data_IF_787892325036
#
_entry.id   IF_787892325036
#
_cell.length_a   1.000
_cell.length_b   1.000
_cell.length_c   1.000
_cell.angle_alpha   90.00
_cell.angle_beta   90.00
_cell.angle_gamma   90.00
#
_symmetry.space_group_name_H-M   'P 1'
#
loop_
_entity.id
_entity.type
_entity.pdbx_description
1 polymer ?
#
# COMPACT_ATOMS: atom_id res chain seq x y z
N UNK A 1 27.19 33.95 17.86
CA UNK A 1 26.47 33.13 17.18
C UNK A 1 26.34 31.37 18.47
N UNK A 2 25.22 31.43 18.57
CA UNK A 2 25.08 30.25 20.07
C UNK A 2 25.16 29.07 18.99
N UNK A 3 25.69 27.89 19.53
CA UNK A 3 26.12 26.69 18.99
C UNK A 3 25.00 25.56 19.71
N UNK A 4 24.34 25.02 18.97
CA UNK A 4 23.62 24.28 19.38
C UNK A 4 24.02 22.49 18.77
N UNK A 5 24.20 21.47 19.91
CA UNK A 5 24.95 19.79 19.55
C UNK A 5 23.79 19.29 19.74
N UNK A 6 23.57 18.21 18.49
CA UNK A 6 22.47 17.94 18.66
C UNK A 6 22.88 15.87 18.63
N UNK A 7 22.39 14.80 18.88
CA UNK A 7 22.56 13.44 18.74
C UNK A 7 23.52 12.86 17.30
N UNK A 8 23.49 11.90 17.08
CA UNK A 8 23.91 11.22 15.93
C UNK A 8 22.42 11.10 15.57
N UNK A 9 22.34 11.32 14.02
CA UNK A 9 21.14 10.69 13.54
C UNK A 9 19.97 11.16 13.61
N UNK A 10 18.57 10.90 13.86
CA UNK A 10 17.06 11.35 13.73
C UNK A 10 17.12 11.86 15.03
N UNK A 11 17.78 13.16 16.01
CA UNK A 11 16.89 13.39 16.78
C UNK A 11 16.05 14.69 16.93
N UNK A 12 15.05 13.70 16.91
CA UNK A 12 13.95 14.89 17.14
C UNK A 12 13.45 15.61 18.64
N UNK A 13 13.68 14.36 19.66
CA UNK A 13 13.41 15.29 21.34
C UNK A 13 14.90 16.26 21.53
N UNK A 14 15.37 16.11 20.88
CA UNK A 14 17.06 17.14 21.39
C UNK A 14 16.56 18.56 20.18
N UNK A 15 16.14 18.16 19.20
CA UNK A 15 15.84 19.30 18.17
C UNK A 15 14.55 20.08 18.85
N UNK A 16 13.72 19.21 19.11
CA UNK A 16 12.29 20.16 20.12
C UNK A 16 12.88 20.47 21.38
N UNK A 17 13.59 20.28 22.21
CA UNK A 17 13.93 21.27 23.24
C UNK A 17 15.02 22.12 22.95
N UNK A 18 15.58 22.25 21.86
CA UNK A 18 16.45 23.03 21.54
C UNK A 18 15.46 24.01 20.51
N UNK A 19 14.63 23.91 20.38
CA UNK A 19 13.54 24.64 19.51
C UNK A 19 12.69 25.65 21.01
N UNK A 20 12.04 25.18 21.58
CA UNK A 20 11.49 25.67 22.76
C UNK A 20 12.81 26.54 23.24
N UNK A 21 14.27 25.83 23.66
CA UNK A 21 14.65 27.20 24.32
C UNK A 21 14.84 28.30 23.14
N UNK A 22 15.72 28.05 21.97
CA UNK A 22 15.23 29.27 21.14
C UNK A 22 14.29 30.26 20.39
N UNK A 23 13.65 29.91 20.85
CA UNK A 23 11.78 30.38 20.59
C UNK A 23 12.10 31.24 22.35
N UNK A 24 12.13 30.60 23.50
CA UNK A 24 12.29 31.65 24.90
C UNK A 24 13.09 32.80 24.51
N UNK A 25 14.04 32.59 23.86
CA UNK A 25 15.35 33.36 23.86
C UNK A 25 15.18 34.46 22.30
N UNK A 26 14.77 34.35 21.78
CA UNK A 26 13.94 34.79 19.92
C UNK A 26 15.19 35.08 19.73
N UNK A 27 15.49 33.74 19.40
CA UNK A 27 16.87 33.82 18.89
C UNK A 27 16.71 33.97 16.98
N UNK A 28 17.25 34.61 16.34
CA UNK A 28 17.29 34.28 14.82
C UNK A 28 18.01 33.35 14.29
N UNK A 29 17.62 32.73 13.51
CA UNK A 29 18.23 31.43 12.67
C UNK A 29 19.76 31.98 11.93
N UNK A 30 19.99 32.83 11.76
CA UNK A 30 21.42 33.24 11.56
C UNK A 30 22.18 33.25 12.49
N UNK A 31 22.01 33.48 13.74
CA UNK A 31 22.71 33.56 15.06
C UNK A 31 22.76 32.23 15.50
N UNK A 32 22.39 30.99 15.21
CA UNK A 32 22.32 29.48 15.53
C UNK A 32 23.33 28.58 14.59
N UNK A 33 24.19 27.86 15.47
CA UNK A 33 24.89 27.04 14.14
C UNK A 33 24.51 26.28 14.56
N UNK A 34 24.06 24.61 14.17
CA UNK A 34 23.67 23.33 14.43
C UNK A 34 24.48 22.23 13.98
N UNK A 35 25.12 21.80 14.89
CA UNK A 35 25.89 20.18 14.98
C UNK A 35 25.57 19.34 15.57
N UNK A 36 26.11 18.15 14.68
CA UNK A 36 25.87 16.76 15.37
C UNK A 36 27.03 16.15 15.79
N UNK A 37 27.21 15.88 16.74
CA UNK A 37 28.57 15.10 17.63
C UNK A 37 28.18 13.79 18.09
N UNK A 38 28.89 13.10 18.07
CA UNK A 38 28.74 11.67 18.90
C UNK A 38 29.43 11.76 20.44
N UNK A 39 29.88 12.52 20.71
CA UNK A 39 29.95 12.82 22.21
C UNK A 39 29.80 14.45 22.35
N UNK A 40 28.74 14.57 23.21
CA UNK A 40 28.40 15.91 23.97
C UNK A 40 29.39 16.96 24.52
N UNK A 41 30.66 16.91 24.23
CA UNK A 41 31.83 17.73 25.07
C UNK A 41 30.99 19.24 24.83
N UNK A 42 30.80 19.33 26.07
CA UNK A 42 30.83 20.59 27.18
C UNK A 42 30.34 21.76 25.98
N UNK A 43 28.86 21.73 25.82
CA UNK A 43 28.67 23.25 25.49
C UNK A 43 27.13 23.75 25.69
N UNK A 44 26.74 23.74 26.27
CA UNK A 44 24.99 23.69 26.44
C UNK A 44 24.20 22.32 26.97
N UNK A 45 24.24 21.88 28.24
CA UNK A 45 23.06 21.29 28.50
C UNK A 45 22.00 22.00 28.48
N UNK A 46 20.94 22.28 27.55
CA UNK A 46 20.24 22.99 27.09
C UNK A 46 18.89 22.33 28.37
N UNK A 47 18.74 23.11 29.49
CA UNK A 47 17.99 22.92 30.47
C UNK A 47 16.56 23.34 29.69
N UNK A 48 16.54 22.59 28.70
CA UNK A 48 14.85 23.11 27.60
C UNK A 48 13.37 21.91 27.90
N UNK A 49 13.89 21.91 29.66
CA UNK A 49 12.74 21.08 30.10
C UNK A 49 12.37 22.13 30.94
N UNK A 50 12.16 23.30 31.32
CA UNK A 50 11.68 24.34 31.85
C UNK A 50 10.76 25.33 30.66
N UNK A 51 10.96 24.98 29.47
CA UNK A 51 10.78 26.18 28.90
C UNK A 51 9.17 25.60 27.68
N UNK A 52 8.59 26.55 28.34
CA UNK A 52 6.85 26.68 27.51
C UNK A 52 6.66 25.82 26.31
N UNK A 53 6.01 24.99 26.21
CA UNK A 53 5.80 24.27 25.16
C UNK A 53 5.36 25.29 24.05
N UNK A 54 6.13 25.17 22.55
CA UNK A 54 5.44 25.69 21.29
C UNK A 54 4.18 25.58 20.39
N UNK A 55 3.60 26.21 20.56
CA UNK A 55 2.33 26.08 19.59
C UNK A 55 2.76 25.77 17.98
N UNK A 56 2.94 24.89 17.29
CA UNK A 56 2.64 24.45 15.89
C UNK A 56 1.49 24.28 15.27
N UNK A 57 1.51 24.66 13.92
CA UNK A 57 0.51 23.91 13.23
C UNK A 57 0.79 22.24 12.94
N UNK A 58 -0.04 21.78 13.49
CA UNK A 58 -0.12 19.85 12.60
C UNK A 58 1.12 19.42 11.84
N UNK A 59 0.80 20.32 10.44
CA UNK A 59 1.57 19.96 9.51
C UNK A 59 3.27 20.23 9.24
N UNK A 60 3.09 21.24 10.61
CA UNK A 60 4.88 21.74 10.64
C UNK A 60 5.29 20.46 11.32
N UNK A 61 4.91 20.29 12.53
CA UNK A 61 4.91 19.11 13.13
C UNK A 61 5.23 17.62 12.61
N UNK A 62 4.31 17.01 11.61
CA UNK A 62 4.56 16.16 10.78
C UNK A 62 5.68 16.45 9.55
N UNK A 63 5.76 17.52 9.78
CA UNK A 63 6.93 17.79 8.46
C UNK A 63 8.28 17.39 9.24
N UNK A 64 8.08 18.29 10.23
CA UNK A 64 9.78 17.83 11.65
C UNK A 64 9.98 16.57 11.27
N UNK A 65 9.20 15.81 11.70
CA UNK A 65 9.67 14.14 12.10
C UNK A 65 10.20 13.70 10.43
N UNK A 66 9.44 14.02 9.85
CA UNK A 66 10.47 13.13 8.30
C UNK A 66 11.60 14.02 8.37
N UNK A 67 11.54 15.09 7.92
CA UNK A 67 12.79 16.28 7.86
C UNK A 67 13.98 15.48 8.51
N UNK A 68 13.54 15.39 9.92
CA UNK A 68 14.66 14.83 10.54
C UNK A 68 15.81 14.02 10.74
N UNK A 69 14.77 12.91 9.88
CA UNK A 69 15.34 11.74 9.49
C UNK A 69 16.34 11.92 7.71
N UNK A 70 16.20 13.42 7.09
CA UNK A 70 17.56 13.38 6.14
C UNK A 70 18.47 13.24 6.50
N UNK A 71 19.70 12.97 5.77
CA UNK A 71 20.84 13.31 5.92
C UNK A 71 22.08 14.69 5.94
N UNK A 72 21.12 15.53 4.89
CA UNK A 72 21.62 16.99 4.56
C UNK A 72 22.17 17.77 6.13
N UNK A 73 23.31 18.18 6.84
CA UNK A 73 23.24 18.79 7.96
C UNK A 73 22.73 20.09 8.42
N UNK A 74 22.40 20.36 7.39
CA UNK A 74 21.50 21.83 7.32
C UNK A 74 19.94 21.83 7.67
N UNK A 75 19.45 20.39 7.92
CA UNK A 75 17.91 19.96 7.84
C UNK A 75 17.61 20.71 9.49
N UNK A 76 18.57 20.79 9.90
CA UNK A 76 17.91 21.79 11.58
C UNK A 76 17.80 22.79 11.71
N UNK A 77 19.05 23.89 10.68
CA UNK A 77 18.67 25.04 10.48
C UNK A 77 17.55 25.51 9.59
N UNK A 78 17.02 24.74 8.64
CA UNK A 78 16.10 24.76 7.63
C UNK A 78 14.78 24.89 8.42
N UNK A 79 14.51 23.45 9.04
CA UNK A 79 13.36 23.58 9.90
C UNK A 79 13.61 24.70 11.22
N UNK A 80 14.34 25.10 12.43
CA UNK A 80 14.48 26.29 12.65
C UNK A 80 13.76 28.05 11.90
N UNK A 81 14.47 27.81 10.56
CA UNK A 81 13.99 29.26 9.77
C UNK A 81 13.10 29.05 9.50
N UNK A 82 12.35 27.79 9.48
CA UNK A 82 10.45 27.80 8.97
C UNK A 82 9.25 28.20 10.23
N UNK A 83 9.76 27.62 11.33
CA UNK A 83 8.92 27.51 12.73
C UNK A 83 9.76 29.18 13.08
N UNK A 84 10.54 30.14 13.20
CA UNK A 84 10.51 31.27 13.37
C UNK A 84 9.92 32.67 12.77
N UNK A 85 10.13 31.97 10.89
CA UNK A 85 8.99 32.78 10.14
C UNK A 85 7.22 32.99 10.06
N UNK A 86 7.25 31.39 10.77
CA UNK A 86 5.71 31.12 11.14
C UNK A 86 4.93 31.88 12.46
N UNK A 87 6.43 31.72 13.15
CA UNK A 87 6.01 32.40 14.63
C UNK A 87 5.72 33.94 14.91
N UNK A 88 6.46 34.67 13.43
CA UNK A 88 6.33 35.88 13.21
C UNK A 88 5.65 36.46 12.24
N UNK A 89 5.00 35.68 11.68
CA UNK A 89 3.12 35.89 11.15
C UNK A 89 3.38 35.51 10.04
N UNK A 90 4.16 34.61 9.37
CA UNK A 90 3.96 33.79 8.30
C UNK A 90 3.05 32.43 8.43
N UNK A 91 1.61 32.26 9.18
CA UNK A 91 1.05 31.32 9.31
C UNK A 91 1.08 29.89 8.25
N UNK A 92 0.65 30.54 6.80
CA UNK A 92 -0.10 30.21 5.52
C UNK A 92 1.71 29.95 4.80
N UNK A 93 2.75 29.80 5.31
CA UNK A 93 3.83 29.64 4.57
C UNK A 93 4.12 28.31 3.64
N UNK A 94 4.05 27.41 4.71
CA UNK A 94 3.62 25.88 4.24
C UNK A 94 2.67 25.72 2.60
N UNK A 95 1.80 26.94 2.52
CA UNK A 95 1.02 26.60 1.24
C UNK A 95 1.85 27.14 0.39
N UNK A 96 2.83 28.08 0.22
CA UNK A 96 3.40 28.62 -0.70
C UNK A 96 4.67 28.20 -1.12
N UNK A 97 4.21 27.20 -2.02
CA UNK A 97 5.19 25.98 -2.85
C UNK A 97 6.24 26.70 -3.42
N UNK A 98 6.51 28.17 -3.85
CA UNK A 98 7.53 29.20 -4.28
C UNK A 98 8.24 29.68 -3.51
N UNK A 99 8.42 29.14 -2.50
CA UNK A 99 9.07 29.56 -0.86
C UNK A 99 10.70 29.45 -0.85
N UNK A 100 11.93 29.64 -1.05
CA UNK A 100 13.00 28.70 -0.86
C UNK A 100 13.06 27.60 -0.27
N UNK A 101 12.74 28.20 1.12
CA UNK A 101 12.79 27.45 2.17
C UNK A 101 11.75 25.87 2.05
N UNK A 102 10.56 26.50 2.11
CA UNK A 102 9.20 25.41 1.48
C UNK A 102 9.59 24.48 0.49
N UNK A 103 10.16 24.74 -0.44
CA UNK A 103 10.69 24.12 -1.70
C UNK A 103 11.49 23.18 -1.22
N UNK A 104 13.00 23.45 -0.64
CA UNK A 104 13.78 22.77 -0.30
C UNK A 104 13.68 21.43 1.14
N UNK A 105 12.36 22.06 1.75
CA UNK A 105 12.09 21.11 3.04
C UNK A 105 11.51 20.13 1.87
N UNK A 106 10.60 20.80 0.90
CA UNK A 106 9.43 19.44 0.41
C UNK A 106 10.44 18.52 -0.99
N UNK A 107 11.57 18.71 -1.23
CA UNK A 107 12.04 17.88 -1.52
C UNK A 107 13.25 17.11 -0.64
N UNK A 108 13.83 17.75 0.19
CA UNK A 108 13.76 16.56 1.94
C UNK A 108 13.18 15.49 2.20
N UNK A 109 11.39 16.18 2.02
CA UNK A 109 10.78 14.87 2.62
C UNK A 109 10.47 14.01 1.47
N UNK A 110 10.66 14.48 0.40
CA UNK A 110 10.07 13.49 -0.84
C UNK A 110 11.14 12.50 -1.24
N UNK A 111 12.59 12.71 -0.64
CA UNK A 111 13.76 11.97 -0.89
C UNK A 111 14.09 10.89 0.39
N UNK A 112 13.29 11.60 2.13
CA UNK A 112 13.13 10.64 3.03
C UNK A 112 12.30 9.25 2.37
N UNK A 113 10.97 9.89 2.25
CA UNK A 113 10.04 9.39 1.62
C UNK A 113 10.18 7.89 1.08
N UNK A 114 11.22 8.51 -0.65
CA UNK A 114 11.75 7.88 -1.61
C UNK A 114 12.44 6.72 -0.44
N UNK A 115 13.33 7.03 0.17
CA UNK A 115 14.34 6.35 0.68
C UNK A 115 13.59 4.89 1.65
N UNK A 116 12.47 5.40 2.67
CA UNK A 116 11.99 4.74 3.21
C UNK A 116 10.69 3.68 1.83
N UNK A 117 10.61 4.16 0.91
CA UNK A 117 9.91 3.14 -0.29
C UNK A 117 11.18 2.31 -0.16
N UNK A 118 11.86 2.68 -0.57
CA UNK A 118 12.98 1.66 -1.23
C UNK A 118 13.72 0.68 -0.01
N UNK A 119 13.63 1.24 1.44
CA UNK A 119 13.48 0.14 2.33
C UNK A 119 12.49 -0.93 2.23
N UNK A 120 11.12 -0.45 2.32
CA UNK A 120 10.13 -1.54 2.19
C UNK A 120 10.05 -2.43 0.78
N UNK A 121 10.44 -1.86 -0.50
CA UNK A 121 10.36 -2.70 -1.46
C UNK A 121 12.08 -3.42 -1.68
N UNK A 122 13.01 -3.10 -1.56
CA UNK A 122 13.91 -3.94 -1.59
C UNK A 122 14.65 -4.43 -0.21
N UNK A 123 14.06 -4.32 0.89
CA UNK A 123 15.02 -5.19 2.19
C UNK A 123 14.38 -6.62 1.84
N UNK A 124 15.71 -7.63 1.98
CA UNK A 124 14.95 -8.88 1.97
C UNK A 124 15.93 -9.57 3.21
N UNK A 125 15.16 -10.54 3.85
CA UNK A 125 15.51 -11.32 4.88
C UNK A 125 16.21 -12.63 4.67
N UNK A 126 17.15 -13.18 4.93
CA UNK A 126 17.66 -14.42 4.89
C UNK A 126 17.80 -15.02 6.20
N UNK A 127 17.24 -16.26 6.21
CA UNK A 127 17.63 -17.06 7.33
C UNK A 127 18.26 -17.99 7.87
N UNK A 128 18.73 -17.26 9.05
CA UNK A 128 20.02 -17.48 9.88
C UNK A 128 19.63 -18.69 11.07
N UNK A 129 20.12 -20.03 10.84
CA UNK A 129 19.92 -20.55 12.13
C UNK A 129 21.10 -20.81 13.15
N UNK A 130 20.91 -19.92 13.87
CA UNK A 130 21.75 -20.20 14.95
C UNK A 130 21.22 -21.32 16.01
N UNK A 131 22.00 -21.79 16.92
CA UNK A 131 21.79 -23.09 17.83
C UNK A 131 20.34 -22.78 18.46
N UNK A 132 19.48 -23.88 18.65
CA UNK A 132 18.08 -23.66 18.65
C UNK A 132 17.44 -22.75 18.09
N UNK A 133 17.55 -21.54 17.34
CA UNK A 133 16.45 -20.41 17.53
C UNK A 133 16.47 -20.11 15.78
N UNK A 134 15.00 -19.69 15.06
CA UNK A 134 15.42 -19.66 13.50
C UNK A 134 15.32 -18.04 13.45
N UNK A 135 15.98 -17.59 13.15
CA UNK A 135 16.24 -15.65 13.14
C UNK A 135 16.61 -15.79 11.68
N UNK A 136 16.24 -14.28 11.44
CA UNK A 136 16.03 -13.77 10.29
C UNK A 136 16.89 -12.27 10.15
N UNK A 137 18.12 -12.50 9.03
CA UNK A 137 18.39 -11.11 8.72
C UNK A 137 18.53 -10.19 7.86
N UNK A 138 18.22 -9.20 7.61
CA UNK A 138 18.60 -8.29 6.48
C UNK A 138 19.72 -7.31 6.75
N UNK A 139 19.94 -7.00 5.07
CA UNK A 139 21.09 -6.04 5.58
C UNK A 139 20.31 -4.74 4.47
N UNK A 140 20.56 -3.63 5.04
CA UNK A 140 20.28 -2.36 4.01
C UNK A 140 21.12 -1.02 4.27
N UNK A 141 21.79 -0.28 2.75
CA UNK A 141 22.14 0.92 3.02
C UNK A 141 21.34 2.45 3.23
N UNK A 142 21.16 2.41 3.93
CA UNK A 142 19.78 3.58 4.10
C UNK A 142 20.95 5.06 3.51
N UNK A 143 20.57 5.95 2.74
CA UNK A 143 20.83 7.39 2.44
C UNK A 143 20.22 8.12 3.70
N UNK A 144 18.97 8.07 4.15
CA UNK A 144 18.64 8.74 5.15
C UNK A 144 19.02 8.05 6.56
N UNK A 145 18.68 9.12 7.45
CA UNK A 145 17.95 8.65 9.44
C UNK A 145 16.79 7.83 8.86
N UNK A 146 16.65 6.57 8.46
CA UNK A 146 15.08 6.66 8.46
C UNK A 146 14.43 5.08 8.97
N UNK A 147 15.81 4.36 9.44
CA UNK A 147 16.07 3.18 10.48
C UNK A 147 14.09 2.83 11.11
N UNK A 148 14.33 4.14 12.61
CA UNK A 148 13.13 4.27 13.20
C UNK A 148 11.83 4.85 12.53
N UNK A 149 11.75 4.99 11.37
CA UNK A 149 10.25 5.29 10.84
C UNK A 149 10.25 4.69 9.69
N UNK A 150 10.93 3.07 9.31
CA UNK A 150 10.65 2.34 8.54
C UNK A 150 10.40 1.05 9.04
N UNK A 151 10.56 0.73 10.51
CA UNK A 151 10.54 -0.36 11.59
C UNK A 151 9.30 -0.44 12.02
N UNK A 152 8.32 0.34 12.38
CA UNK A 152 7.22 -0.30 12.66
C UNK A 152 6.38 -0.57 11.24
N UNK A 153 6.83 -0.63 9.80
CA UNK A 153 6.10 -1.71 8.82
C UNK A 153 6.61 -3.08 8.91
N UNK A 154 7.80 -3.26 9.48
CA UNK A 154 8.28 -4.49 9.37
C UNK A 154 7.67 -5.26 10.36
N UNK A 155 7.39 -4.65 12.00
CA UNK A 155 7.03 -5.15 13.00
C UNK A 155 5.60 -5.30 12.92
N UNK A 156 4.83 -4.63 11.76
CA UNK A 156 3.46 -5.11 11.31
C UNK A 156 2.86 -5.88 10.54
N UNK A 157 3.81 -6.21 9.66
CA UNK A 157 4.26 -7.17 8.17
C UNK A 157 4.73 -8.68 8.57
N UNK A 158 5.61 -8.50 10.00
CA UNK A 158 6.21 -10.01 10.49
C UNK A 158 6.28 -9.87 11.76
N UNK A 159 5.31 -9.95 12.95
CA UNK A 159 5.39 -9.90 14.26
C UNK A 159 5.99 -11.55 14.46
N UNK A 160 5.27 -12.60 13.78
CA UNK A 160 5.17 -14.02 13.84
C UNK A 160 7.13 -14.23 13.95
N UNK A 161 7.58 -13.62 13.50
CA UNK A 161 9.01 -13.60 13.17
C UNK A 161 10.56 -12.92 13.79
N UNK A 162 11.29 -13.70 14.48
CA UNK A 162 12.13 -13.35 15.01
C UNK A 162 13.36 -12.61 13.45
N UNK A 163 13.55 -11.23 13.65
CA UNK A 163 14.29 -10.36 12.80
C UNK A 163 14.92 -9.83 13.11
N UNK A 164 16.35 -9.30 12.33
CA UNK A 164 17.57 -8.67 12.74
C UNK A 164 17.46 -7.64 11.27
N UNK A 165 17.20 -6.80 11.64
CA UNK A 165 17.75 -5.32 10.42
C UNK A 165 18.99 -4.62 10.57
N UNK A 166 19.78 -4.85 9.89
CA UNK A 166 21.16 -4.46 9.68
C UNK A 166 21.37 -3.33 8.93
N UNK A 167 22.08 -2.29 9.71
CA UNK A 167 22.49 -0.91 8.73
C UNK A 167 23.55 -0.93 8.48
N UNK A 168 24.63 0.23 8.39
CA UNK A 168 25.56 0.88 8.58
C UNK A 168 25.65 2.06 9.57
N UNK A 169 24.45 2.58 9.46
CA UNK A 169 24.19 3.65 10.75
C UNK A 169 23.39 3.20 12.33
N UNK A 170 23.01 1.67 11.77
CA UNK A 170 22.41 1.39 13.37
C UNK A 170 21.59 -0.11 12.61
N UNK A 171 21.59 -0.77 13.75
CA UNK A 171 20.65 -1.90 13.70
C UNK A 171 19.08 -1.86 14.21
N UNK A 172 18.33 -2.78 14.38
CA UNK A 172 16.91 -2.80 15.34
C UNK A 172 16.53 -4.21 14.94
N UNK A 173 16.45 -5.06 15.72
CA UNK A 173 16.24 -6.53 16.33
C UNK A 173 14.53 -6.49 16.77
N UNK A 174 14.24 -7.20 16.53
CA UNK A 174 12.72 -8.04 16.48
C UNK A 174 12.63 -9.09 17.49
N UNK A 175 12.02 -9.78 18.59
CA UNK A 175 12.26 -10.79 19.15
C UNK A 175 10.71 -11.25 19.72
N UNK A 176 9.61 -10.85 18.66
CA UNK A 176 8.54 -11.05 18.95
C UNK A 176 7.46 -10.18 19.82
N UNK A 177 8.70 -9.60 21.13
CA UNK A 177 8.09 -9.03 22.20
C UNK A 177 8.37 -7.50 22.02
N UNK A 178 9.37 -6.81 21.87
CA UNK A 178 9.94 -5.76 21.89
C UNK A 178 10.88 -5.56 20.52
N UNK A 179 10.83 -4.05 20.70
CA UNK A 179 11.98 -3.71 19.31
C UNK A 179 13.29 -3.24 20.06
N UNK A 180 14.14 -4.27 19.67
CA UNK A 180 15.68 -3.14 20.49
C UNK A 180 16.64 -2.86 19.31
N UNK A 181 17.33 -1.49 20.00
CA UNK A 181 18.42 -0.61 19.03
C UNK A 181 19.64 -1.42 19.22
N UNK A 182 20.24 -1.81 18.44
CA UNK A 182 21.97 -2.30 17.93
C UNK A 182 22.66 -1.12 17.30
N UNK A 183 23.83 -1.14 17.37
CA UNK A 183 24.85 -0.26 17.05
C UNK A 183 24.78 -0.50 15.76
N UNK A 184 25.83 0.39 14.97
CA UNK A 184 26.53 0.30 13.35
C UNK A 184 26.53 -1.29 13.26
N UNK A 185 26.22 -1.87 12.05
CA UNK A 185 26.21 -3.26 11.77
C UNK A 185 27.06 -3.49 10.77
N UNK A 186 28.01 -3.97 10.09
CA UNK A 186 28.99 -4.28 9.26
C UNK A 186 28.19 -5.49 8.39
N UNK A 187 28.07 -5.26 7.01
CA UNK A 187 27.32 -6.17 6.19
C UNK A 187 27.84 -7.64 6.41
N UNK A 188 26.91 -8.08 6.78
CA UNK A 188 27.07 -9.74 7.27
C UNK A 188 27.63 -10.69 5.72
N UNK A 189 28.94 -11.50 6.42
CA UNK A 189 28.62 -12.34 5.35
C UNK A 189 27.85 -13.28 4.78
N UNK A 190 27.22 -13.41 3.99
CA UNK A 190 25.58 -14.41 3.47
C UNK A 190 25.94 -15.02 2.11
N UNK A 191 27.18 -15.19 1.76
CA UNK A 191 27.63 -16.35 1.08
C UNK A 191 27.70 -17.27 1.48
N UNK A 192 26.97 -17.91 2.66
CA UNK A 192 27.35 -19.94 3.08
C UNK A 192 25.77 -20.00 3.58
N UNK A 193 25.14 -20.19 2.29
CA UNK A 193 23.66 -21.29 1.82
C UNK A 193 22.71 -20.85 0.31
N UNK A 194 23.75 -21.73 -0.21
CA UNK A 194 23.58 -21.68 -1.50
C UNK A 194 21.77 -22.55 -2.68
N UNK A 195 21.21 -22.61 -1.36
CA UNK A 195 19.90 -23.06 -1.63
C UNK A 195 18.84 -22.05 -1.76
N UNK A 196 19.00 -20.57 -1.86
CA UNK A 196 17.66 -19.85 -1.79
C UNK A 196 18.19 -19.20 -3.14
N UNK A 197 19.83 -18.68 -3.39
CA UNK A 197 19.78 -17.99 -4.61
C UNK A 197 19.29 -18.50 -5.54
N UNK A 198 19.68 -19.90 -5.98
CA UNK A 198 19.15 -20.40 -7.30
C UNK A 198 17.60 -20.86 -7.48
N UNK A 199 16.25 -20.62 -6.50
CA UNK A 199 15.09 -20.33 -6.68
C UNK A 199 14.68 -18.95 -6.73
N UNK A 200 15.48 -17.82 -6.48
CA UNK A 200 15.06 -16.71 -6.84
C UNK A 200 15.88 -16.25 -7.90
N UNK A 201 16.90 -16.36 -8.96
CA UNK A 201 17.59 -16.11 -10.10
C UNK A 201 16.47 -16.83 -11.43
N UNK A 202 16.09 -17.74 -10.76
CA UNK A 202 14.87 -18.47 -11.63
C UNK A 202 13.51 -17.79 -11.62
N UNK A 203 13.20 -17.16 -10.38
CA UNK A 203 12.22 -16.57 -10.42
C UNK A 203 12.07 -15.13 -11.15
N UNK A 204 13.17 -14.42 -11.57
CA UNK A 204 13.49 -13.58 -11.69
C UNK A 204 13.87 -13.53 -13.37
N UNK A 205 14.55 -14.67 -13.65
CA UNK A 205 14.83 -14.91 -15.34
C UNK A 205 13.27 -15.24 -15.94
N UNK A 206 12.25 -15.49 -15.47
CA UNK A 206 11.06 -15.77 -15.55
C UNK A 206 10.06 -14.56 -15.73
N UNK A 207 10.43 -13.84 -15.06
CA UNK A 207 9.41 -12.03 -14.43
C UNK A 207 10.37 -11.20 -15.36
N UNK A 208 11.78 -11.12 -16.29
CA UNK A 208 12.37 -10.28 -16.60
C UNK A 208 11.78 -9.92 -18.12
N UNK A 209 10.88 -9.40 -18.93
CA UNK A 209 9.97 -8.95 -20.06
C UNK A 209 11.03 -7.83 -20.67
N UNK A 210 12.19 -8.62 -21.54
CA UNK A 210 12.88 -8.08 -22.54
C UNK A 210 12.45 -6.90 -23.50
N UNK A 211 11.46 -6.93 -24.12
CA UNK A 211 10.46 -5.64 -24.38
C UNK A 211 9.89 -4.60 -23.82
N UNK A 212 10.10 -4.87 -22.46
CA UNK A 212 10.06 -3.44 -21.18
C UNK A 212 11.47 -2.88 -20.88
N UNK A 213 12.34 -3.15 -21.49
CA UNK A 213 13.66 -2.70 -20.56
C UNK A 213 14.10 -1.74 -21.60
N UNK A 214 14.05 -0.20 -21.09
CA UNK A 214 14.27 0.92 -20.95
C UNK A 214 16.00 1.24 -20.34
N UNK A 215 16.79 0.40 -21.14
CA UNK A 215 18.17 0.28 -20.28
C UNK A 215 18.66 1.80 -19.67
N UNK A 216 18.65 2.48 -20.70
CA UNK A 216 18.59 4.04 -19.66
C UNK A 216 17.69 4.56 -18.76
N UNK A 217 16.61 4.10 -18.15
CA UNK A 217 16.01 4.74 -17.44
C UNK A 217 16.02 3.75 -16.19
N UNK A 218 16.51 2.02 -16.56
CA UNK A 218 16.68 1.01 -15.27
C UNK A 218 18.28 1.82 -14.87
N UNK A 219 19.14 2.05 -15.36
CA UNK A 219 20.41 2.93 -15.42
C UNK A 219 20.05 4.18 -14.31
N UNK A 220 19.01 4.95 -14.74
CA UNK A 220 18.71 6.06 -13.98
C UNK A 220 18.19 5.44 -12.65
N UNK A 221 17.38 4.76 -12.30
CA UNK A 221 16.71 4.54 -10.98
C UNK A 221 17.32 3.50 -10.09
N UNK A 222 18.53 2.89 -10.67
CA UNK A 222 19.10 1.91 -10.08
C UNK A 222 21.32 2.56 -9.59
N UNK A 223 20.71 2.94 -8.32
CA UNK A 223 22.05 3.15 -8.20
C UNK A 223 22.63 1.99 -7.80
N UNK A 224 23.96 1.43 -8.70
CA UNK A 224 25.53 0.86 -8.83
C UNK A 224 25.42 0.35 -7.25
N UNK A 225 25.61 1.14 -6.30
CA UNK A 225 25.76 1.01 -5.05
C UNK A 225 25.25 -0.55 -4.11
N UNK A 226 23.91 -0.60 -4.39
CA UNK A 226 22.86 -1.76 -4.14
C UNK A 226 22.91 -3.33 -4.67
N UNK A 227 23.92 -3.25 -6.04
CA UNK A 227 23.94 -4.75 -7.01
C UNK A 227 24.71 -5.36 -6.20
N UNK A 228 25.51 -5.09 -5.81
CA UNK A 228 26.57 -6.26 -4.68
C UNK A 228 25.58 -6.86 -3.53
N UNK A 229 24.01 -6.61 -3.53
CA UNK A 229 23.29 -7.03 -2.95
C UNK A 229 22.41 -7.65 -3.37
N UNK A 230 22.40 -8.01 -4.42
CA UNK A 230 21.20 -8.40 -5.56
C UNK A 230 22.14 -9.60 -6.47
N UNK A 231 21.95 -10.50 -6.09
CA UNK A 231 22.13 -11.62 -7.07
C UNK A 231 21.87 -11.77 -8.57
N UNK A 232 20.58 -11.01 -9.23
CA UNK A 232 19.99 -10.99 -10.25
C UNK A 232 20.92 -9.91 -11.02
N UNK A 233 21.90 -8.56 -10.23
CA UNK A 233 22.86 -8.28 -11.45
C UNK A 233 24.02 -8.62 -11.66
N UNK A 234 24.36 -9.99 -11.17
CA UNK A 234 25.50 -10.82 -12.35
C UNK A 234 24.65 -11.38 -13.42
N UNK A 235 23.63 -11.58 -13.47
CA UNK A 235 22.36 -11.95 -15.07
C UNK A 235 22.51 -11.21 -15.68
N UNK A 236 22.14 -10.01 -15.77
CA UNK A 236 21.43 -9.18 -16.09
C UNK A 236 22.84 -8.69 -17.45
N UNK A 237 23.55 -8.53 -17.17
CA UNK A 237 25.01 -9.21 -18.89
C UNK A 237 24.21 -10.14 -19.56
N UNK A 238 24.53 -11.38 -19.14
CA UNK A 238 23.83 -12.37 -20.15
C UNK A 238 22.31 -12.41 -20.67
N UNK A 239 21.08 -12.03 -19.63
CA UNK A 239 19.92 -11.76 -19.68
C UNK A 239 19.24 -10.56 -21.30
N UNK A 240 20.44 -9.54 -20.51
CA UNK A 240 20.60 -8.48 -21.87
C UNK A 240 21.53 -9.01 -23.49
N UNK A 241 22.35 -9.60 -23.31
CA UNK A 241 22.94 -10.62 -24.41
C UNK A 241 22.07 -11.38 -25.03
N UNK A 242 20.82 -12.44 -24.28
CA UNK A 242 19.74 -13.54 -25.09
C UNK A 242 18.87 -12.40 -25.54
N UNK A 243 18.56 -11.37 -25.27
CA UNK A 243 17.22 -11.10 -25.31
C UNK A 243 16.69 -10.18 -26.74
N UNK A 244 18.08 -9.90 -27.36
CA UNK A 244 17.81 -9.95 -28.71
C UNK A 244 17.59 -11.33 -29.98
N UNK A 245 18.03 -12.34 -29.06
CA UNK A 245 17.67 -13.74 -29.80
C UNK A 245 16.64 -14.74 -29.70
N UNK A 246 16.13 -14.06 -28.27
CA UNK A 246 14.21 -14.52 -27.45
C UNK A 246 13.37 -13.98 -28.30
N UNK A 247 13.45 -12.13 -28.87
CA UNK A 247 12.96 -11.61 -29.49
C UNK A 247 12.77 -12.33 -30.89
N UNK A 248 13.54 -12.27 -31.29
CA UNK A 248 13.56 -13.37 -32.81
C UNK A 248 12.37 -14.10 -32.71
N UNK A 249 12.98 -14.80 -31.66
CA UNK A 249 12.41 -16.26 -31.87
C UNK A 249 10.39 -16.04 -31.58
N UNK A 250 10.07 -15.36 -30.64
CA UNK A 250 9.47 -14.87 -30.40
C UNK A 250 8.37 -14.09 -31.79
N UNK A 251 8.78 -13.52 -32.41
CA UNK A 251 8.61 -13.18 -33.79
C UNK A 251 8.39 -13.91 -34.58
N UNK A 252 9.12 -14.91 -34.71
CA UNK A 252 9.16 -16.47 -35.68
C UNK A 252 7.69 -17.18 -35.53
N UNK A 253 7.26 -16.92 -33.97
CA UNK A 253 6.34 -17.65 -33.59
C UNK A 253 4.45 -16.63 -33.25
N UNK A 254 3.87 -16.55 -34.29
CA UNK A 254 2.86 -15.83 -34.52
C UNK A 254 1.61 -16.69 -33.38
N UNK A 255 1.22 -16.01 -32.80
CA UNK A 255 0.55 -15.98 -31.45
C UNK A 255 -0.41 -16.88 -30.71
N UNK A 256 0.18 -17.74 -29.99
CA UNK A 256 -0.94 -18.67 -29.06
C UNK A 256 -0.99 -17.48 -27.58
N UNK A 257 -1.90 -16.72 -27.17
CA UNK A 257 -2.21 -15.56 -26.14
C UNK A 257 -1.42 -16.50 -25.03
N UNK A 258 -0.52 -16.21 -24.30
CA UNK A 258 -0.18 -17.05 -22.84
C UNK A 258 -0.77 -16.58 -21.89
N UNK A 259 -0.91 -17.00 -20.64
CA UNK A 259 -1.73 -17.31 -20.25
C UNK A 259 -0.51 -16.23 -18.64
N UNK A 260 -1.12 -14.76 -18.46
CA UNK A 260 -0.69 -14.04 -17.25
C UNK A 260 -0.57 -14.95 -15.87
N UNK A 261 0.39 -15.00 -15.30
CA UNK A 261 0.36 -15.76 -14.09
C UNK A 261 0.38 -14.91 -12.93
N UNK A 262 -0.19 -14.65 -12.49
CA UNK A 262 -0.30 -13.84 -11.20
C UNK A 262 0.48 -14.54 -10.21
N UNK A 263 0.57 -13.83 -8.56
CA UNK A 263 1.15 -14.26 -7.80
C UNK A 263 0.64 -15.65 -6.73
N UNK A 264 0.51 -17.02 -7.47
CA UNK A 264 -0.74 -17.76 -6.79
C UNK A 264 0.57 -18.52 -5.78
N UNK A 265 1.58 -18.20 -5.24
CA UNK A 265 2.54 -19.24 -4.88
C UNK A 265 2.84 -18.63 -3.26
N UNK A 266 1.95 -17.70 -3.05
CA UNK A 266 1.80 -17.66 -1.40
C UNK A 266 0.60 -17.57 -0.61
N UNK A 267 -0.47 -17.58 -1.32
CA UNK A 267 -1.53 -18.02 -0.81
C UNK A 267 -1.85 -19.45 -1.05
N UNK A 268 -1.12 -20.01 -2.31
CA UNK A 268 -0.80 -21.49 -2.18
C UNK A 268 -0.45 -22.02 -1.09
N UNK A 269 0.39 -21.50 0.17
CA UNK A 269 1.36 -21.83 0.79
C UNK A 269 0.79 -22.12 2.26
N UNK A 270 -0.66 -21.70 2.41
CA UNK A 270 -1.47 -21.65 3.85
C UNK A 270 -2.64 -22.76 3.74
N UNK A 271 -2.82 -22.77 2.74
CA UNK A 271 -4.13 -23.62 2.45
C UNK A 271 -3.62 -24.70 1.22
N UNK A 272 -3.44 -26.30 2.06
CA UNK A 272 -2.19 -27.45 1.10
C UNK A 272 -3.47 -27.62 0.18
N UNK A 273 -4.64 -27.08 0.10
CA UNK A 273 -5.74 -27.75 -1.11
C UNK A 273 -6.72 -26.60 -1.67
N UNK A 274 -6.13 -26.33 -3.30
CA UNK A 274 -6.72 -25.48 -4.19
C UNK A 274 -8.21 -26.10 -3.99
N UNK A 275 -9.33 -25.34 -3.78
CA UNK A 275 -10.52 -25.86 -3.96
C UNK A 275 -10.86 -26.49 -5.40
N UNK A 276 -11.97 -27.87 -5.10
CA UNK A 276 -12.20 -28.06 -6.41
C UNK A 276 -13.28 -27.27 -6.55
N UNK A 277 -14.41 -26.50 -5.60
CA UNK A 277 -15.58 -26.11 -5.80
C UNK A 277 -16.04 -24.94 -5.04
N UNK A 278 -16.95 -24.43 -5.84
CA UNK A 278 -17.10 -23.05 -4.93
C UNK A 278 -17.79 -23.34 -3.00
N UNK A 279 -18.28 -24.56 -3.37
CA UNK A 279 -18.40 -24.75 -1.74
C UNK A 279 -17.60 -25.10 -0.80
N UNK A 280 -16.02 -25.40 -1.23
CA UNK A 280 -15.03 -25.68 -0.54
C UNK A 280 -14.67 -24.54 -0.76
N UNK A 281 -14.07 -23.51 -1.86
CA UNK A 281 -13.86 -22.47 -1.62
C UNK A 281 -14.58 -21.52 -0.47
N UNK A 282 -15.95 -21.49 -0.40
CA UNK A 282 -16.73 -21.03 0.50
C UNK A 282 -16.66 -21.39 2.06
N UNK A 283 -16.06 -22.61 2.05
CA UNK A 283 -16.14 -23.48 3.98
C UNK A 283 -14.56 -22.59 4.11
N UNK A 284 -13.71 -22.76 2.90
CA UNK A 284 -12.07 -22.01 3.23
C UNK A 284 -12.29 -20.70 3.72
N UNK A 285 -12.97 -19.69 2.86
CA UNK A 285 -13.40 -18.54 3.52
C UNK A 285 -13.82 -18.33 4.61
N UNK A 286 -14.57 -18.95 5.33
CA UNK A 286 -15.56 -18.98 6.60
C UNK A 286 -14.28 -19.25 7.37
N UNK A 287 -13.66 -20.45 7.34
CA UNK A 287 -12.57 -20.78 8.45
C UNK A 287 -11.08 -19.83 8.31
N UNK A 288 -10.73 -18.90 7.24
CA UNK A 288 -9.72 -18.12 7.42
C UNK A 288 -10.10 -16.98 8.07
N UNK A 289 -9.12 -16.35 8.91
CA UNK A 289 -9.15 -15.60 10.07
C UNK A 289 -9.33 -13.81 8.69
N UNK A 290 -10.04 -12.87 9.15
CA UNK A 290 -10.56 -11.75 8.75
C UNK A 290 -8.82 -10.96 8.52
N UNK A 291 -8.65 -10.62 7.43
CA UNK A 291 -7.64 -9.70 7.07
C UNK A 291 -7.91 -8.44 7.42
N UNK A 292 -9.18 -8.04 7.83
CA UNK A 292 -9.68 -6.70 7.85
C UNK A 292 -10.01 -6.16 9.46
N UNK A 293 -9.14 -5.18 9.54
CA UNK A 293 -9.57 -5.02 11.23
C UNK A 293 -11.25 -4.95 11.39
N UNK A 294 -11.63 -5.67 12.65
CA UNK A 294 -12.74 -5.10 13.10
C UNK A 294 -13.68 -6.66 12.51
N UNK A 295 -13.49 -6.98 11.19
CA UNK A 295 -13.67 -8.21 10.34
C UNK A 295 -14.69 -9.54 11.03
N UNK A 296 -15.44 -10.05 11.86
CA UNK A 296 -15.87 -11.04 12.40
C UNK A 296 -16.04 -12.32 11.64
N UNK A 297 -16.98 -12.22 10.31
CA UNK A 297 -18.34 -13.03 10.17
C UNK A 297 -17.70 -12.98 8.35
N UNK A 298 -17.49 -14.24 7.59
CA UNK A 298 -17.48 -14.04 5.92
C UNK A 298 -18.73 -14.08 5.77
N UNK A 299 -19.05 -12.66 4.80
CA UNK A 299 -20.54 -12.81 3.91
C UNK A 299 -20.30 -13.15 2.74
N UNK A 300 -20.12 -13.87 2.18
CA UNK A 300 -20.30 -14.88 0.35
C UNK A 300 -21.02 -14.26 0.03
N UNK A 301 -20.59 -14.30 -1.77
CA UNK A 301 -21.32 -14.26 -2.30
C UNK A 301 -23.01 -14.97 -2.15
N UNK A 302 -24.15 -14.26 -3.04
CA UNK A 302 -25.06 -15.70 -3.38
C UNK A 302 -25.87 -14.86 -4.85
N UNK A 303 -25.81 -16.52 -5.24
CA UNK A 303 -26.90 -16.48 -6.37
C UNK A 303 -26.58 -17.81 -7.21
N UNK A 304 -27.52 -17.94 -8.26
CA UNK A 304 -27.28 -18.96 -9.16
C UNK A 304 -25.44 -19.07 -10.05
N UNK A 305 -25.25 -20.54 -10.07
CA UNK A 305 -24.52 -20.29 -11.11
C UNK A 305 -24.76 -20.16 -12.31
N UNK A 306 -23.57 -19.38 -13.47
CA UNK A 306 -23.86 -19.08 -14.24
C UNK A 306 -25.04 -18.31 -14.94
N UNK A 307 -24.96 -17.16 -13.73
CA UNK A 307 -26.01 -16.31 -14.39
C UNK A 307 -25.18 -15.46 -15.75
N UNK A 308 -26.27 -14.57 -16.30
CA UNK A 308 -26.14 -13.44 -16.94
C UNK A 308 -24.94 -12.54 -16.47
N UNK A 309 -25.23 -11.96 -15.45
CA UNK A 309 -24.39 -11.29 -14.72
C UNK A 309 -23.78 -11.61 -13.09
N UNK A 310 -22.40 -10.91 -12.89
CA UNK A 310 -22.54 -11.32 -11.32
C UNK A 310 -22.06 -9.71 -10.84
N UNK A 311 -22.93 -9.42 -9.55
CA UNK A 311 -22.47 -7.64 -9.44
C UNK A 311 -21.62 -8.00 -8.07
N UNK A 312 -20.69 -7.03 -8.47
CA UNK A 312 -18.94 -7.06 -7.16
C UNK A 312 -19.40 -6.12 -6.52
N UNK A 313 -19.58 -5.51 -5.14
CA UNK A 313 -19.51 -4.63 -4.43
C UNK A 313 -17.99 -4.23 -3.26
N UNK A 314 -18.05 -3.57 -2.96
CA UNK A 314 -16.60 -3.39 -2.16
C UNK A 314 -16.63 -4.26 -0.93
N UNK A 315 -16.89 -4.53 0.02
CA UNK A 315 -17.44 -4.98 1.33
C UNK A 315 -18.67 -5.11 1.84
N UNK A 316 -19.01 -6.21 2.69
CA UNK A 316 -19.96 -6.45 3.52
C UNK A 316 -20.11 -4.83 4.30
N UNK A 317 -21.58 -4.15 4.47
CA UNK A 317 -22.05 -3.36 5.55
C UNK A 317 -22.06 -4.12 6.93
N UNK A 318 -22.74 -2.91 7.66
CA UNK A 318 -23.18 -3.50 9.35
C UNK A 318 -24.17 -4.88 8.99
N UNK A 319 -25.55 -4.68 8.50
CA UNK A 319 -26.06 -5.84 7.94
C UNK A 319 -26.08 -6.72 7.68
N UNK A 320 -25.07 -6.59 6.59
CA UNK A 320 -24.55 -7.96 5.80
C UNK A 320 -23.84 -8.64 6.79
N UNK A 321 -23.10 -8.13 7.52
CA UNK A 321 -22.03 -9.01 8.55
C UNK A 321 -23.29 -9.51 9.55
N UNK A 322 -24.20 -8.82 9.75
CA UNK A 322 -25.22 -9.69 11.14
C UNK A 322 -25.88 -10.56 10.45
N UNK A 323 -26.81 -10.87 8.97
CA UNK A 323 -27.06 -11.70 8.40
C UNK A 323 -26.60 -12.56 7.55
N UNK A 324 -24.75 -12.48 6.97
CA UNK A 324 -24.45 -13.29 6.91
C UNK A 324 -25.09 -12.97 4.88
N UNK A 325 -25.41 -12.02 4.37
CA UNK A 325 -25.73 -12.06 3.08
C UNK A 325 -25.79 -10.58 2.68
N UNK A 326 -25.58 -10.49 1.53
CA UNK A 326 -24.93 -9.09 0.45
C UNK A 326 -25.61 -8.79 0.18
N UNK A 327 -25.79 -7.10 0.43
CA UNK A 327 -26.42 -6.21 0.09
C UNK A 327 -28.11 -6.26 -0.01
N UNK A 328 -28.03 -6.23 1.75
CA UNK A 328 -28.83 -6.41 2.64
C UNK A 328 -29.33 -5.30 3.11
N UNK A 329 -28.54 -4.00 3.21
CA UNK A 329 -28.77 -3.15 3.90
C UNK A 329 -29.46 -1.87 3.09
N UNK A 330 -29.30 -0.30 3.65
CA UNK A 330 -29.74 0.72 2.73
C UNK A 330 -29.21 0.85 1.28
N UNK A 331 -28.11 0.32 0.60
CA UNK A 331 -27.63 0.26 -0.22
C UNK A 331 -27.91 -0.85 -0.83
N UNK A 332 -28.66 -2.08 -0.25
CA UNK A 332 -28.94 -2.89 -1.11
C UNK A 332 -30.42 -2.84 -1.75
N UNK A 333 -31.04 -1.66 -0.62
CA UNK A 333 -32.40 -1.60 -1.58
C UNK A 333 -32.77 -0.56 -2.17
N UNK A 334 -31.39 0.64 -2.47
CA UNK A 334 -31.44 1.21 -3.75
C UNK A 334 -30.95 0.35 -4.56
N UNK A 335 -29.88 -0.60 -4.52
CA UNK A 335 -29.85 -1.69 -5.07
C UNK A 335 -30.66 -2.11 -6.28
N UNK A 336 -31.59 -3.25 -4.94
CA UNK A 336 -32.94 -3.57 -6.01
C UNK A 336 -33.87 -2.93 -6.40
N UNK A 337 -34.28 -1.85 -5.70
CA UNK A 337 -35.20 -0.59 -6.68
C UNK A 337 -34.46 -0.40 -8.31
N UNK A 338 -33.37 -0.38 -8.22
CA UNK A 338 -32.00 0.24 -9.61
C UNK A 338 -31.91 -1.25 -10.38
N UNK A 339 -31.83 -2.52 -9.90
CA UNK A 339 -32.46 -3.84 -11.08
C UNK A 339 -33.62 -4.05 -11.54
N UNK A 340 -35.11 -3.55 -10.33
CA UNK A 340 -36.00 -4.24 -11.16
C UNK A 340 -36.58 -2.53 -11.84
N UNK A 341 -36.00 -1.46 -11.94
CA UNK A 341 -36.28 -0.40 -12.74
C UNK A 341 -35.10 -0.80 -14.44
N UNK A 342 -34.19 -1.58 -14.20
CA UNK A 342 -32.90 -2.27 -15.36
C UNK A 342 -33.94 -3.59 -15.82
N UNK A 343 -34.82 -3.97 -15.20
CA UNK A 343 -35.10 -5.32 -15.92
C UNK A 343 -34.79 -6.38 -15.48
N UNK A 344 -33.56 -6.11 -14.26
CA UNK A 344 -32.79 -7.64 -14.07
C UNK A 344 -33.57 -8.11 -12.85
N UNK A 345 -33.77 -9.15 -13.08
CA UNK A 345 -34.26 -10.27 -12.26
C UNK A 345 -33.19 -10.67 -10.34
N UNK A 346 -32.85 -10.01 -9.99
CA UNK A 346 -31.94 -10.29 -8.20
C UNK A 346 -31.66 -11.48 -8.36
N UNK A 347 -32.82 -12.80 -8.30
CA UNK A 347 -32.51 -14.03 -8.44
C UNK A 347 -32.03 -14.38 -9.54
N UNK A 348 -31.93 -13.91 -10.64
CA UNK A 348 -31.56 -14.82 -11.60
C UNK A 348 -29.76 -14.05 -11.86
N UNK A 349 -29.16 -12.81 -11.31
CA UNK A 349 -27.94 -12.45 -10.73
C UNK A 349 -27.54 -12.87 -9.70
N UNK A 350 -26.08 -13.25 -9.36
CA UNK A 350 -24.94 -13.72 -8.53
C UNK A 350 -24.55 -12.32 -7.82
N UNK A 351 -24.53 -12.12 -6.95
CA UNK A 351 -24.21 -10.66 -5.67
C UNK A 351 -22.98 -11.19 -4.79
N UNK A 352 -22.33 -10.15 -4.99
CA UNK A 352 -20.98 -10.69 -3.87
C UNK A 352 -20.13 -9.61 -4.20
N UNK A 353 -19.05 -9.46 -3.04
CA UNK A 353 -17.86 -8.09 -2.49
C UNK A 353 -16.91 -8.45 -2.58
N UNK A 354 -15.96 -7.54 -3.01
CA UNK A 354 -14.72 -7.38 -3.29
C UNK A 354 -13.91 -8.03 -2.19
N UNK A 355 -14.18 -7.75 -1.22
CA UNK A 355 -14.13 -7.86 0.38
C UNK A 355 -14.85 -8.92 0.81
N UNK A 356 -14.47 -9.81 2.02
CA UNK A 356 -15.34 -10.67 2.17
C UNK A 356 -15.91 -10.91 4.18
N UNK A 357 -15.19 -9.65 4.68
CA UNK A 357 -15.18 -9.18 5.98
C UNK A 357 -15.41 -7.80 6.29
N UNK A 358 -16.66 -7.29 6.86
CA UNK A 358 -17.04 -6.26 7.79
C UNK A 358 -15.67 -5.49 7.74
N UNK A 359 -15.24 -4.59 7.41
CA UNK A 359 -14.32 -3.64 7.90
C UNK A 359 -14.72 -2.10 8.46
N UNK A 360 -14.76 -2.33 10.10
CA UNK A 360 -15.06 -1.38 10.43
C UNK A 360 -14.59 -0.30 12.25
N UNK A 361 -14.96 0.36 12.81
CA UNK A 361 -14.47 1.17 14.19
C UNK A 361 -15.51 1.18 14.46
N UNK A 362 -15.61 0.73 16.01
CA UNK A 362 -16.46 1.15 16.97
C UNK A 362 -16.54 2.25 17.67
N UNK A 363 -17.35 2.96 17.79
CA UNK A 363 -17.85 4.03 18.44
C UNK A 363 -19.27 3.99 19.14
N UNK A 364 -18.49 3.94 20.53
CA UNK A 364 -19.74 3.09 21.38
C UNK A 364 -20.90 1.62 21.10
N UNK A 365 -21.73 1.66 20.95
CA UNK A 365 -22.53 0.95 20.29
C UNK A 365 -22.68 0.86 18.74
N UNK A 366 -22.45 1.72 18.28
CA UNK A 366 -22.11 1.46 16.71
C UNK A 366 -20.47 0.94 16.45
N UNK A 367 -20.91 0.43 14.92
CA UNK A 367 -19.69 -0.04 13.90
C UNK A 367 -19.58 0.75 12.72
N UNK A 368 -18.82 1.83 12.65
CA UNK A 368 -18.48 2.52 11.97
C UNK A 368 -17.69 2.37 10.78
N UNK A 369 -18.59 2.07 9.49
CA UNK A 369 -17.78 1.35 8.44
C UNK A 369 -16.75 2.07 8.07
N UNK A 370 -15.57 1.43 7.61
CA UNK A 370 -14.15 1.84 6.95
C UNK A 370 -13.96 1.34 5.30
N UNK A 371 -13.51 2.50 4.80
CA UNK A 371 -12.98 1.42 3.68
C UNK A 371 -12.21 0.70 3.32
N UNK A 372 -12.13 -0.14 3.05
CA UNK A 372 -11.47 -1.03 2.73
C UNK A 372 -9.46 -0.45 1.85
N UNK A 373 -8.16 -0.74 2.32
CA UNK A 373 -7.26 -0.17 1.54
C UNK A 373 -7.01 -1.29 0.66
N UNK A 374 -6.28 -0.63 -0.92
CA UNK A 374 -6.00 -1.26 -1.89
C UNK A 374 -4.86 -2.93 -1.71
N UNK A 375 -4.38 -2.64 -0.51
CA UNK A 375 -3.68 -4.04 0.11
C UNK A 375 -4.18 -4.94 0.55
N UNK A 376 -5.82 -4.49 1.42
CA UNK A 376 -6.50 -5.76 1.37
C UNK A 376 -7.12 -5.80 0.65
N UNK A 377 -8.06 -5.23 -0.02
CA UNK A 377 -8.63 -5.38 -1.56
C UNK A 377 -8.01 -6.55 -2.44
N UNK A 378 -6.38 -6.09 -2.40
CA UNK A 378 -5.31 -6.90 -3.10
C UNK A 378 -5.22 -8.50 -2.66
N UNK A 379 -5.64 -8.77 -1.32
CA UNK A 379 -5.48 -9.71 -0.34
C UNK A 379 -6.23 -10.79 -0.81
N UNK A 380 -8.33 -9.97 -0.86
CA UNK A 380 -9.17 -10.61 -0.86
C UNK A 380 -9.50 -10.88 -2.51
N UNK A 381 -8.69 -10.18 -3.64
CA UNK A 381 -8.74 -9.98 -5.05
C UNK A 381 -8.48 -11.98 -5.05
N UNK A 382 -7.68 -12.61 -5.37
CA UNK A 382 -7.41 -14.25 -5.06
C UNK A 382 -9.19 -15.00 -4.50
N UNK A 383 -9.83 -14.99 -4.23
CA UNK A 383 -10.75 -15.74 -3.12
C UNK A 383 -12.07 -14.93 -4.46
N UNK A 384 -12.22 -13.24 -4.73
CA UNK A 384 -12.95 -13.19 -5.61
C UNK A 384 -13.00 -13.95 -7.18
N UNK A 385 -11.33 -13.92 -7.80
CA UNK A 385 -11.24 -14.50 -9.23
C UNK A 385 -11.45 -16.07 -8.98
N UNK A 386 -11.27 -16.54 -8.22
CA UNK A 386 -11.84 -18.04 -7.98
C UNK A 386 -13.40 -18.39 -8.00
N UNK A 387 -14.14 -17.40 -6.56
CA UNK A 387 -15.22 -17.53 -6.91
C UNK A 387 -15.71 -17.09 -8.24
N UNK A 388 -15.83 -16.05 -9.12
CA UNK A 388 -16.25 -15.63 -10.24
C UNK A 388 -16.08 -16.73 -11.09
N UNK A 389 -14.73 -17.51 -10.88
CA UNK A 389 -14.22 -18.92 -12.03
C UNK A 389 -15.51 -20.05 -11.71
N UNK A 390 -15.37 -19.97 -10.48
CA UNK A 390 -16.45 -21.22 -10.45
C UNK A 390 -18.21 -20.76 -11.01
N UNK A 391 -18.77 -19.41 -10.32
CA UNK A 391 -19.63 -18.97 -10.98
C UNK A 391 -19.98 -18.65 -12.57
N UNK A 392 -18.89 -18.41 -12.95
CA UNK A 392 -19.11 -18.48 -14.20
C UNK A 392 -20.06 -17.25 -14.98
N UNK A 393 -19.79 -16.18 -14.46
CA UNK A 393 -20.98 -15.28 -15.44
C UNK A 393 -20.77 -15.02 -16.77
N UNK A 394 -21.83 -14.51 -17.33
CA UNK A 394 -21.41 -14.09 -18.90
C UNK A 394 -20.86 -12.77 -18.48
N UNK A 395 -20.98 -11.90 -17.87
CA UNK A 395 -20.40 -10.02 -17.46
C UNK A 395 -20.49 -10.09 -16.20
N UNK A 396 -20.09 -9.16 -16.14
CA UNK A 396 -19.48 -8.46 -14.14
C UNK A 396 -19.52 -7.17 -14.46
N UNK A 397 -20.40 -6.88 -13.20
CA UNK A 397 -20.42 -5.08 -12.96
C UNK A 397 -19.51 -4.73 -11.69
N UNK A 398 -19.04 -3.74 -11.79
CA UNK A 398 -18.21 -3.27 -10.80
C UNK A 398 -19.05 -2.36 -9.75
N UNK A 399 -19.50 -2.27 -8.93
CA UNK A 399 -20.29 -1.35 -8.27
C UNK A 399 -18.97 -0.70 -7.40
N UNK A 400 -18.91 0.86 -7.87
CA UNK A 400 -17.63 1.62 -7.24
C UNK A 400 -16.41 1.18 -7.74
N UNK A 401 -14.90 2.17 -7.04
CA UNK A 401 -13.84 1.74 -7.24
C UNK A 401 -13.25 0.56 -6.54
N UNK A 402 -13.62 0.29 -5.57
CA UNK A 402 -12.91 -0.41 -4.87
C UNK A 402 -13.41 -2.22 -5.76
N UNK A 403 -14.88 -2.26 -6.08
CA UNK A 403 -14.65 -3.33 -6.82
C UNK A 403 -14.28 -3.39 -8.22
N UNK A 404 -14.02 -2.40 -8.90
CA UNK A 404 -13.43 -1.61 -10.20
C UNK A 404 -11.93 -2.07 -10.19
N UNK A 405 -11.27 -1.50 -9.18
CA UNK A 405 -9.55 -1.95 -8.61
C UNK A 405 -9.73 -3.43 -8.35
N UNK A 406 -10.46 -4.42 -7.37
CA UNK A 406 -10.58 -5.71 -7.30
C UNK A 406 -10.63 -6.48 -8.69
N UNK A 407 -11.27 -6.35 -9.72
CA UNK A 407 -11.64 -6.58 -11.24
C UNK A 407 -10.31 -6.61 -11.98
N UNK A 408 -9.81 -4.90 -12.45
CA UNK A 408 -9.28 -4.50 -13.48
C UNK A 408 -7.58 -4.60 -13.06
N UNK A 409 -7.82 -4.96 -11.48
CA UNK A 409 -6.01 -5.37 -10.81
C UNK A 409 -5.31 -4.25 -11.14
N UNK A 410 -5.90 -2.68 -11.48
CA UNK A 410 -5.23 -1.52 -11.24
C UNK A 410 -5.98 -0.44 -11.01
N UNK A 411 -6.31 1.16 -10.53
CA UNK A 411 -6.73 1.98 -10.22
C UNK A 411 -8.03 2.13 -11.13
N UNK A 412 -9.22 2.31 -11.00
CA UNK A 412 -10.45 2.94 -12.19
C UNK A 412 -10.78 3.86 -11.69
N UNK A 413 -10.97 5.15 -12.41
CA UNK A 413 -11.46 6.18 -11.58
C UNK A 413 -12.80 6.20 -12.16
N UNK A 414 -13.86 5.61 -11.35
CA UNK A 414 -15.37 5.50 -11.65
C UNK A 414 -15.87 6.87 -12.52
N UNK A 415 -15.38 8.29 -12.37
CA UNK A 415 -16.37 9.51 -12.26
C UNK A 415 -15.99 9.55 -13.97
N UNK A 416 -14.98 8.71 -14.24
CA UNK A 416 -14.41 8.81 -16.01
C UNK A 416 -14.57 7.92 -16.83
N UNK A 417 -14.60 6.80 -16.23
CA UNK A 417 -14.22 5.16 -16.66
C UNK A 417 -15.47 4.27 -16.73
N UNK A 418 -16.88 5.14 -16.04
CA UNK A 418 -18.14 4.42 -16.10
C UNK A 418 -18.34 3.96 -17.62
N UNK A 419 -19.27 3.02 -17.45
CA UNK A 419 -19.86 2.26 -19.09
C UNK A 419 -18.78 1.27 -18.79
N UNK A 420 -19.26 -0.09 -20.16
CA UNK A 420 -18.53 -0.87 -20.45
C UNK A 420 -16.69 -0.61 -20.69
N UNK A 421 -16.53 -2.06 -20.05
CA UNK A 421 -14.86 -2.38 -19.62
C UNK A 421 -14.83 -3.91 -19.62
N UNK A 422 -13.60 -4.11 -20.02
CA UNK A 422 -13.02 -5.44 -20.41
C UNK A 422 -12.31 -5.49 -18.79
N UNK A 423 -12.55 -6.61 -18.01
CA UNK A 423 -12.00 -7.26 -16.72
C UNK A 423 -11.39 -8.35 -17.17
N UNK A 424 -9.94 -8.62 -16.85
CA UNK A 424 -8.96 -9.67 -16.62
C UNK A 424 -8.92 -10.85 -17.79
N UNK A 425 -10.56 -11.59 -17.45
CA UNK A 425 -10.95 -12.59 -17.58
C UNK A 425 -12.51 -12.83 -18.14
N UNK A 426 -13.49 -11.35 -18.20
CA UNK A 426 -14.88 -11.04 -18.10
C UNK A 426 -14.63 -10.07 -18.64
N UNK A 427 -16.39 -10.48 -19.94
CA UNK A 427 -16.71 -8.98 -20.24
C UNK A 427 -17.55 -7.88 -18.76
N UNK A 428 -17.15 -6.77 -19.09
CA UNK A 428 -17.76 -5.76 -17.52
C UNK A 428 -18.97 -4.64 -18.21
N UNK A 429 -18.64 -4.17 -17.03
CA UNK A 429 -19.63 -2.76 -17.09
C UNK A 429 -19.04 -1.99 -15.37
N UNK A 430 -18.52 -0.99 -15.18
CA UNK A 430 -18.41 -0.04 -13.98
C UNK A 430 -19.01 0.95 -13.96
N UNK A 431 -19.33 1.12 -12.76
CA UNK A 431 -20.63 1.97 -12.31
C UNK A 431 -20.35 2.75 -11.03
N UNK A 432 -20.99 3.63 -10.16
CA UNK A 432 -21.09 4.11 -9.18
C UNK A 432 -22.07 3.15 -7.73
N UNK A 433 -21.39 2.71 -6.59
CA UNK A 433 -21.67 2.48 -5.88
C UNK A 433 -23.11 2.88 -4.86
N UNK A 434 -23.81 2.12 -4.84
CA UNK A 434 -25.48 2.32 -4.61
C UNK A 434 -25.40 3.50 -3.49
N UNK A 435 -24.36 2.85 -2.16
CA UNK A 435 -24.61 3.61 -1.24
C UNK A 435 -24.04 5.40 -1.16
N UNK A 436 -23.38 5.65 -2.89
CA UNK A 436 -23.18 6.91 -3.02
C UNK A 436 -24.32 7.87 -3.45
N UNK A 437 -25.37 6.80 -3.83
CA UNK A 437 -26.65 8.16 -3.73
C UNK A 437 -27.26 8.52 -2.43
N UNK A 438 -26.89 7.51 -1.96
CA UNK A 438 -27.77 8.01 -0.75
C UNK A 438 -26.38 8.51 0.43
N UNK A 439 -25.78 9.23 0.20
CA UNK A 439 -24.75 10.49 0.26
C UNK A 439 -24.89 11.49 0.15
N UNK A 440 -25.56 11.43 -0.75
CA UNK A 440 -25.51 13.25 -2.03
C UNK A 440 -26.51 13.73 -0.97
N UNK A 441 -26.43 14.91 -0.90
CA UNK A 441 -27.65 16.14 0.30
C UNK A 441 -28.43 16.45 -0.58
N UNK A 442 -28.43 16.81 -2.47
CA UNK A 442 -29.29 17.47 -2.75
C UNK A 442 -30.26 16.18 -3.54
N UNK A 443 -31.37 16.25 -2.76
CA UNK A 443 -32.70 15.30 -3.74
C UNK A 443 -32.51 15.26 -5.32
N UNK A 444 -32.17 15.97 -5.65
CA UNK A 444 -32.99 16.29 -7.51
C UNK A 444 -31.37 16.00 -7.80
N UNK A 445 -29.89 15.56 -7.49
CA UNK A 445 -28.69 15.12 -8.19
C UNK A 445 -28.92 13.80 -7.36
N UNK A 446 -29.19 13.29 -6.74
CA UNK A 446 -29.39 12.13 -6.18
C UNK A 446 -30.63 11.26 -6.86
N UNK A 447 -31.49 11.65 -7.18
CA UNK A 447 -32.10 11.13 -8.85
C UNK A 447 -32.02 11.50 -9.77
N UNK A 448 -31.38 12.30 -9.96
CA UNK A 448 -30.06 12.11 -11.02
C UNK A 448 -29.16 10.81 -11.50
N UNK A 449 -28.29 11.33 -10.04
CA UNK A 449 -27.55 9.71 -10.25
C UNK A 449 -28.44 8.41 -10.23
N UNK A 450 -29.25 8.14 -9.33
CA UNK A 450 -30.20 7.40 -9.73
C UNK A 450 -30.32 6.53 -11.24
N UNK A 451 -31.06 7.62 -12.06
CA UNK A 451 -31.44 7.29 -12.96
C UNK A 451 -29.66 7.19 -14.12
N UNK A 452 -29.01 7.36 -13.74
CA UNK A 452 -27.68 7.21 -14.15
C UNK A 452 -27.30 5.98 -13.87
N UNK A 453 -27.10 5.40 -12.48
CA UNK A 453 -27.35 4.05 -12.24
C UNK A 453 -28.23 2.94 -13.22
N UNK A 454 -29.31 3.33 -12.89
CA UNK A 454 -30.60 2.29 -13.77
C UNK A 454 -29.73 2.26 -15.42
N UNK A 455 -29.36 3.27 -15.92
CA UNK A 455 -29.06 3.18 -17.12
C UNK A 455 -27.63 2.33 -17.22
N UNK A 456 -26.96 2.30 -16.48
CA UNK A 456 -25.34 1.67 -16.71
C UNK A 456 -26.03 0.09 -16.54
N UNK A 457 -26.78 -0.35 -15.71
CA UNK A 457 -27.43 -1.50 -15.36
C UNK A 457 -28.25 -1.98 -16.71
N UNK A 458 -28.97 -1.39 -17.51
CA UNK A 458 -29.51 -1.45 -18.51
C UNK A 458 -28.40 -1.82 -19.64
N UNK A 459 -27.51 -1.34 -19.41
CA UNK A 459 -25.96 -1.73 -20.59
C UNK A 459 -25.73 -3.02 -20.31
N UNK A 460 -25.30 -2.96 -19.05
CA UNK A 460 -25.36 -4.95 -18.72
C UNK A 460 -25.98 -5.41 -18.73
N UNK A 461 -27.26 -5.13 -18.80
CA UNK A 461 -28.46 -6.33 -19.15
C UNK A 461 -28.42 -6.53 -21.01
N UNK A 462 -28.04 -5.40 -22.01
CA UNK A 462 -28.28 -5.78 -23.26
C UNK A 462 -26.79 -6.17 -23.23
N UNK A 463 -25.69 -6.05 -22.96
CA UNK A 463 -24.30 -6.80 -23.52
C UNK A 463 -24.08 -8.14 -22.42
N UNK A 464 -25.06 -8.38 -21.43
CA UNK A 464 -24.92 -10.01 -21.28
C UNK A 464 -26.22 -10.81 -21.91
N UNK A 465 -27.21 -10.15 -22.75
CA UNK A 465 -28.27 -10.89 -23.56
C UNK A 465 -27.08 -11.24 -24.58
N UNK A 466 -27.80 -13.11 -25.33
CA UNK A 466 -27.21 -13.48 -26.30
C UNK A 466 -27.25 -12.64 -27.32
N UNK A 467 -26.52 -12.69 -28.40
CA UNK A 467 -25.98 -12.17 -29.61
C UNK A 467 -27.72 -12.57 -30.30
N UNK A 468 -28.91 -11.75 -31.13
CA UNK A 468 -29.28 -12.34 -31.69
C UNK A 468 -28.91 -13.77 -32.43
N UNK A 469 -29.58 -14.73 -32.84
CA UNK A 469 -28.67 -15.77 -33.57
C UNK A 469 -29.18 -15.10 -35.22
N UNK A 470 -28.19 -15.07 -36.11
CA UNK A 470 -28.42 -14.59 -37.40
C UNK A 470 -28.95 -15.85 -38.24
#
# INVERSE_FOLDING_TARGET
MTTIELKPGADLDGFRSAIRWLTTKDVSPAEVNWRVSALPDTVLKLNGADAPPVVLPAAVLQLSKIIVCHSDPERYALLHSLIWRIRHGERHLLEVASDPIVNRLSRMRKAVARDIHHMHAYLRFHRVRNEGSERFVAWFEPQHFILDEAVPFFVSRFPSFEWSILTPIGARHWNLHALTCGGPAQKPDLSAQDDFENAWIDYYRSTFNPARTNVKLMQAEMPKKYWANMPEAAAIPELVRGAADRVQSMLAASPSMSNTRIPDRAVKRSTNTTPASLEELNAIIKATEPFVAGGRTAVLGEGPMRPAIAFVGEQPGDQEDLQGRPFVGPAGQVFDRALAEAGIAREEAYVTNAVKHFKFTERGKRRIHQKPTMGEIKHYRWWLQEELSFVQPKLVVALGASAAFALAGRPVAITRERGPMTFSSWPGVVTIHPSFILRVEDSGAADQEFKRFVADLRVAAELSSPAPSA
#
